data_IF_419710025831
#
_entry.id   IF_419710025831
#
_cell.length_a   1.000
_cell.length_b   1.000
_cell.length_c   1.000
_cell.angle_alpha   90.00
_cell.angle_beta   90.00
_cell.angle_gamma   90.00
#
_symmetry.space_group_name_H-M   'P 1'
#
loop_
_entity.id
_entity.type
_entity.pdbx_description
1 polymer ?
#
# COMPACT_ATOMS: atom_id res chain seq x y z
N UNK A 1 14.30 -75.13 11.11
CA UNK A 1 14.28 -74.00 10.67
C UNK A 1 13.42 -74.01 9.27
N UNK A 2 11.78 -74.24 9.58
CA UNK A 2 10.73 -73.44 10.04
C UNK A 2 10.38 -72.16 8.46
N UNK A 3 9.45 -72.59 7.90
CA UNK A 3 8.16 -72.62 7.82
C UNK A 3 7.62 -71.43 7.06
N UNK A 4 6.52 -70.89 6.60
CA UNK A 4 6.16 -71.93 5.64
C UNK A 4 5.40 -70.82 4.06
N UNK A 5 4.79 -71.71 2.62
CA UNK A 5 3.81 -71.21 2.34
C UNK A 5 3.06 -72.12 2.51
N UNK A 6 1.65 -71.09 2.55
CA UNK A 6 0.33 -72.18 2.06
C UNK A 6 -0.58 -70.48 2.03
N UNK A 7 -1.20 -70.92 0.31
CA UNK A 7 -1.87 -69.62 -0.20
C UNK A 7 -3.14 -70.48 -0.25
N UNK A 8 -4.39 -70.33 0.24
CA UNK A 8 -5.79 -70.03 -0.29
C UNK A 8 -6.61 -68.52 -0.49
N UNK A 9 -6.41 -68.51 -1.58
CA UNK A 9 -7.57 -67.55 -1.70
C UNK A 9 -9.18 -68.40 -1.81
N UNK A 10 -10.70 -67.42 -1.23
CA UNK A 10 -11.52 -67.12 -1.83
C UNK A 10 -12.51 -66.45 -0.49
N UNK A 11 -13.59 -65.35 -0.77
CA UNK A 11 -14.60 -64.86 -0.30
C UNK A 11 -14.43 -63.39 0.10
N UNK A 12 -15.00 -62.25 -1.15
CA UNK A 12 -15.91 -61.54 -1.23
C UNK A 12 -17.16 -61.47 -0.07
N UNK A 13 -17.17 -60.15 -0.13
CA UNK A 13 -18.46 -59.49 0.75
C UNK A 13 -18.09 -59.53 2.21
N UNK A 14 -18.69 -58.34 3.07
CA UNK A 14 -19.80 -57.79 3.49
C UNK A 14 -19.01 -55.86 3.55
N UNK A 15 -20.27 -55.53 3.17
CA UNK A 15 -20.57 -54.01 2.99
C UNK A 15 -19.88 -53.60 4.36
N UNK A 16 -18.99 -52.72 3.86
CA UNK A 16 -18.48 -51.16 4.94
C UNK A 16 -19.67 -49.94 4.80
N UNK A 17 -21.04 -50.56 5.43
CA UNK A 17 -21.60 -49.14 5.70
C UNK A 17 -21.16 -47.97 6.37
N UNK A 18 -20.07 -47.35 7.00
CA UNK A 18 -19.45 -46.83 8.02
C UNK A 18 -20.05 -45.16 7.55
N UNK A 19 -21.62 -45.00 8.28
CA UNK A 19 -22.41 -43.70 8.89
C UNK A 19 -21.81 -43.23 9.48
N UNK A 20 -20.91 -42.17 9.33
CA UNK A 20 -20.21 -41.37 10.50
C UNK A 20 -21.67 -40.55 11.24
N UNK A 21 -21.62 -41.15 12.08
CA UNK A 21 -22.91 -40.49 13.13
C UNK A 21 -22.51 -39.10 13.25
N UNK A 22 -22.93 -38.03 12.67
CA UNK A 22 -22.73 -36.74 13.24
C UNK A 22 -22.76 -36.46 15.08
N UNK A 23 -22.08 -36.19 15.60
CA UNK A 23 -22.22 -35.39 16.63
C UNK A 23 -23.44 -34.36 16.81
N UNK A 24 -24.04 -34.22 17.30
CA UNK A 24 -25.18 -33.34 18.33
C UNK A 24 -24.62 -32.23 19.09
N UNK A 25 -24.43 -31.24 18.32
CA UNK A 25 -23.64 -29.91 19.13
C UNK A 25 -25.12 -29.40 19.90
N UNK A 26 -24.63 -29.18 21.66
CA UNK A 26 -25.69 -28.90 22.44
C UNK A 26 -26.09 -27.88 22.59
N UNK A 27 -26.54 -26.81 22.33
CA UNK A 27 -26.93 -25.74 22.46
C UNK A 27 -27.67 -25.59 23.90
N UNK A 28 -28.88 -25.76 23.93
CA UNK A 28 -29.33 -26.17 25.01
C UNK A 28 -29.96 -26.96 25.60
N UNK A 29 -29.07 -28.04 26.86
CA UNK A 29 -29.60 -29.27 27.10
C UNK A 29 -30.85 -29.96 27.45
N UNK A 30 -31.43 -29.11 27.68
CA UNK A 30 -33.66 -29.18 27.70
C UNK A 30 -33.70 -28.61 26.65
N UNK A 31 -33.19 -28.23 25.57
CA UNK A 31 -33.59 -28.18 24.26
C UNK A 31 -34.59 -29.14 23.54
N UNK A 32 -35.45 -28.42 22.64
CA UNK A 32 -37.01 -29.69 22.66
C UNK A 32 -37.02 -29.64 21.14
N UNK A 33 -35.73 -29.29 20.23
CA UNK A 33 -35.86 -29.07 18.63
C UNK A 33 -34.42 -29.49 17.99
N UNK A 34 -34.38 -30.14 17.15
CA UNK A 34 -32.73 -30.64 16.75
C UNK A 34 -33.03 -29.95 15.01
N UNK A 35 -32.25 -28.83 15.35
CA UNK A 35 -32.01 -28.07 14.13
C UNK A 35 -31.04 -29.12 13.01
N UNK A 36 -31.04 -29.31 11.78
CA UNK A 36 -29.91 -30.05 10.52
C UNK A 36 -29.52 -29.11 9.69
N UNK A 37 -28.22 -28.90 9.72
CA UNK A 37 -28.10 -27.89 8.26
C UNK A 37 -27.07 -28.72 7.68
N UNK A 38 -27.65 -29.07 6.22
CA UNK A 38 -26.73 -29.72 5.40
C UNK A 38 -25.24 -29.07 5.01
N UNK A 39 -23.99 -29.80 4.85
CA UNK A 39 -22.85 -28.95 4.47
C UNK A 39 -22.69 -29.40 3.51
N UNK A 40 -23.00 -28.99 2.48
CA UNK A 40 -22.94 -29.54 0.71
C UNK A 40 -21.20 -29.74 0.24
N UNK A 41 -20.70 -29.19 0.99
CA UNK A 41 -19.25 -28.94 0.32
C UNK A 41 -18.67 -30.37 1.08
N UNK A 42 -19.34 -31.24 1.86
CA UNK A 42 -18.69 -32.33 2.84
C UNK A 42 -19.62 -33.41 2.95
N UNK A 43 -20.81 -33.17 2.09
CA UNK A 43 -21.63 -34.51 2.49
C UNK A 43 -22.19 -34.89 3.88
N UNK A 44 -21.65 -33.55 4.37
CA UNK A 44 -22.19 -33.67 5.82
C UNK A 44 -22.98 -32.88 6.83
N UNK A 45 -23.42 -33.31 7.93
CA UNK A 45 -24.65 -32.67 8.72
C UNK A 45 -24.38 -32.00 9.67
N UNK A 46 -24.50 -30.90 10.05
CA UNK A 46 -24.32 -30.38 11.64
C UNK A 46 -25.57 -30.41 12.13
N UNK A 47 -25.92 -31.00 13.42
CA UNK A 47 -26.97 -31.17 14.27
C UNK A 47 -26.76 -30.47 15.61
N UNK A 48 -27.63 -29.62 16.01
CA UNK A 48 -28.07 -28.46 16.91
C UNK A 48 -28.99 -28.96 17.51
N UNK A 49 -28.90 -29.52 19.32
CA UNK A 49 -29.89 -29.81 20.15
C UNK A 49 -30.23 -27.64 20.28
N UNK A 50 -31.47 -27.26 20.71
CA UNK A 50 -31.52 -25.75 20.62
C UNK A 50 -32.95 -25.91 21.69
N UNK A 51 -33.33 -24.65 21.81
CA UNK A 51 -34.59 -24.43 22.54
C UNK A 51 -35.58 -23.41 21.41
N UNK A 52 -36.05 -24.29 20.74
CA UNK A 52 -37.24 -23.24 19.78
C UNK A 52 -37.69 -22.30 20.01
N UNK A 53 -37.98 -21.84 21.55
CA UNK A 53 -38.37 -20.61 22.68
C UNK A 53 -37.42 -19.51 22.17
N UNK A 54 -36.55 -19.82 22.75
CA UNK A 54 -35.17 -19.02 22.38
C UNK A 54 -34.79 -18.63 21.11
N UNK A 55 -35.02 -19.46 20.25
CA UNK A 55 -35.02 -18.75 18.81
C UNK A 55 -36.14 -18.25 18.12
N UNK A 56 -37.37 -18.40 18.92
CA UNK A 56 -38.57 -17.54 18.55
C UNK A 56 -38.69 -16.16 19.33
N UNK A 57 -37.68 -16.20 20.13
CA UNK A 57 -37.33 -14.44 21.17
C UNK A 57 -36.66 -13.67 19.95
N UNK A 58 -35.80 -14.17 19.47
CA UNK A 58 -34.84 -13.66 19.11
C UNK A 58 -34.96 -13.79 17.29
N UNK A 59 -35.97 -14.36 16.75
CA UNK A 59 -36.33 -14.28 15.20
C UNK A 59 -37.95 -14.05 14.90
N UNK A 60 -38.42 -13.40 14.60
CA UNK A 60 -39.66 -12.87 14.53
C UNK A 60 -40.21 -14.74 12.78
N UNK A 61 -38.89 -14.88 12.31
CA UNK A 61 -39.05 -15.87 11.16
C UNK A 61 -39.03 -17.51 11.64
N UNK A 62 -38.22 -17.74 12.87
CA UNK A 62 -37.76 -18.50 13.45
C UNK A 62 -39.93 -19.07 14.42
N UNK A 63 -40.35 -17.52 15.25
CA UNK A 63 -41.56 -17.86 15.91
C UNK A 63 -42.46 -17.72 14.36
N UNK A 64 -42.26 -17.37 13.73
CA UNK A 64 -43.68 -17.64 12.70
C UNK A 64 -43.48 -19.61 12.37
N UNK A 65 -42.03 -20.30 12.03
CA UNK A 65 -41.86 -21.55 11.40
C UNK A 65 -42.56 -22.34 12.72
N UNK A 66 -41.85 -22.04 14.06
CA UNK A 66 -42.46 -22.72 15.05
C UNK A 66 -43.76 -23.16 15.75
N UNK A 67 -44.71 -22.12 14.73
CA UNK A 67 -46.05 -21.66 15.03
C UNK A 67 -47.11 -22.83 14.25
N UNK A 68 -47.91 -23.16 14.70
CA UNK A 68 -49.08 -24.23 14.26
C UNK A 68 -49.28 -23.76 13.00
N UNK A 69 -48.78 -23.01 12.17
CA UNK A 69 -49.39 -22.81 10.83
C UNK A 69 -48.35 -23.53 9.83
N UNK A 70 -47.44 -23.90 10.73
CA UNK A 70 -46.56 -24.20 9.63
C UNK A 70 -45.97 -25.91 10.25
N UNK A 71 -45.64 -26.25 9.17
CA UNK A 71 -45.35 -28.38 9.23
C UNK A 71 -44.18 -28.57 10.34
N UNK A 72 -43.22 -27.32 10.38
CA UNK A 72 -42.42 -27.69 11.66
C UNK A 72 -42.81 -27.29 13.03
N UNK A 73 -43.93 -25.94 13.05
CA UNK A 73 -44.12 -25.73 14.29
C UNK A 73 -45.38 -27.16 14.61
N UNK A 74 -46.17 -27.88 13.67
CA UNK A 74 -47.03 -29.42 14.07
C UNK A 74 -46.45 -30.25 14.73
N UNK A 75 -45.37 -30.53 14.20
CA UNK A 75 -43.99 -31.61 14.61
C UNK A 75 -43.39 -31.41 16.00
N UNK A 76 -43.29 -29.59 16.41
CA UNK A 76 -43.10 -29.32 17.59
C UNK A 76 -44.01 -29.99 18.49
N UNK A 77 -45.33 -29.67 18.20
CA UNK A 77 -46.23 -29.83 18.82
C UNK A 77 -46.42 -31.86 19.50
N UNK A 78 -45.82 -32.57 18.22
CA UNK A 78 -46.45 -34.31 17.90
C UNK A 78 -45.34 -34.94 18.83
N UNK A 79 -44.08 -34.46 18.45
CA UNK A 79 -42.90 -35.22 18.48
C UNK A 79 -42.14 -34.46 19.26
N UNK A 80 -41.40 -35.08 20.51
CA UNK A 80 -40.38 -35.17 21.30
C UNK A 80 -38.91 -34.26 20.63
N UNK A 81 -38.42 -33.31 20.87
CA UNK A 81 -37.05 -32.94 19.57
C UNK A 81 -36.98 -33.36 18.32
N UNK A 82 -38.41 -32.65 17.11
CA UNK A 82 -38.37 -32.84 16.18
C UNK A 82 -36.95 -32.79 15.21
N UNK A 83 -36.56 -33.70 14.13
CA UNK A 83 -35.54 -32.90 13.23
C UNK A 83 -35.80 -31.47 12.51
N UNK A 84 -35.41 -30.96 12.46
CA UNK A 84 -35.75 -29.48 11.34
C UNK A 84 -35.02 -29.42 10.15
N UNK A 85 -35.16 -29.43 8.99
CA UNK A 85 -33.73 -29.15 8.13
C UNK A 85 -33.80 -27.64 7.48
N UNK A 86 -32.68 -26.79 7.54
CA UNK A 86 -32.45 -26.00 6.84
C UNK A 86 -31.51 -25.97 6.02
N UNK A 87 -31.58 -26.47 4.61
CA UNK A 87 -31.18 -27.27 3.49
C UNK A 87 -30.30 -25.70 2.71
N UNK A 88 -30.62 -24.46 2.74
CA UNK A 88 -30.43 -23.76 2.15
C UNK A 88 -28.91 -22.98 2.55
N UNK A 89 -28.63 -22.84 4.31
CA UNK A 89 -27.86 -22.11 5.18
C UNK A 89 -26.40 -22.77 5.51
N UNK A 90 -25.69 -21.68 5.20
CA UNK A 90 -24.31 -22.25 5.79
C UNK A 90 -24.17 -22.66 6.90
N UNK A 91 -23.41 -23.75 7.38
CA UNK A 91 -23.07 -24.44 8.35
C UNK A 91 -22.72 -23.32 9.53
N UNK A 92 -21.56 -22.93 8.99
CA UNK A 92 -20.37 -22.34 9.52
C UNK A 92 -21.27 -21.14 10.32
N UNK A 93 -21.58 -19.87 9.60
CA UNK A 93 -22.37 -18.93 10.16
C UNK A 93 -23.50 -19.20 11.06
N UNK A 94 -24.47 -20.36 10.53
CA UNK A 94 -25.86 -21.02 11.63
C UNK A 94 -24.97 -21.20 12.66
N UNK A 95 -24.25 -21.83 12.68
CA UNK A 95 -23.33 -22.00 14.18
C UNK A 95 -22.96 -21.17 15.31
N UNK A 96 -22.51 -20.15 14.74
CA UNK A 96 -22.18 -18.82 15.24
C UNK A 96 -23.31 -17.88 15.63
N UNK A 97 -24.30 -18.07 14.51
CA UNK A 97 -25.71 -17.47 14.92
C UNK A 97 -26.19 -18.39 16.52
N UNK A 98 -26.05 -19.37 16.00
CA UNK A 98 -27.18 -20.41 17.26
C UNK A 98 -26.65 -20.56 18.89
N UNK A 99 -25.39 -20.66 18.47
CA UNK A 99 -24.36 -20.46 19.93
C UNK A 99 -24.42 -18.88 20.56
N UNK A 100 -24.70 -17.96 19.48
CA UNK A 100 -24.92 -16.40 20.17
C UNK A 100 -26.17 -16.28 20.98
N UNK A 101 -27.22 -17.15 19.76
CA UNK A 101 -29.03 -16.77 20.66
C UNK A 101 -28.96 -18.05 21.74
N UNK A 102 -27.94 -18.82 21.70
CA UNK A 102 -28.21 -19.68 23.21
C UNK A 102 -26.97 -18.96 24.04
N UNK A 103 -26.77 -17.58 24.04
CA UNK A 103 -25.51 -17.75 25.04
C UNK A 103 -24.45 -18.60 25.36
N UNK A 104 -23.95 -18.91 24.14
CA UNK A 104 -22.68 -19.86 24.01
C UNK A 104 -21.52 -18.89 23.62
N UNK A 105 -21.27 -18.26 24.27
CA UNK A 105 -20.13 -16.57 23.57
C UNK A 105 -18.89 -17.15 23.84
N UNK A 106 -17.84 -18.15 24.23
CA UNK A 106 -16.43 -18.64 24.66
C UNK A 106 -15.75 -18.89 23.60
N UNK A 107 -15.93 -17.65 22.87
CA UNK A 107 -14.59 -17.52 21.98
C UNK A 107 -14.92 -16.45 20.58
N UNK A 108 -16.61 -15.55 20.48
CA UNK A 108 -17.09 -15.28 19.43
C UNK A 108 -16.01 -13.62 19.45
N UNK A 109 -15.45 -13.30 19.68
CA UNK A 109 -14.99 -11.35 20.19
C UNK A 109 -13.52 -12.00 19.41
N UNK A 110 -12.64 -12.70 18.44
CA UNK A 110 -12.27 -12.69 17.27
C UNK A 110 -12.80 -11.89 16.24
N UNK A 111 -11.89 -10.94 15.24
CA UNK A 111 -12.22 -10.56 14.16
C UNK A 111 -12.86 -12.10 12.90
N UNK A 112 -13.82 -11.88 12.81
CA UNK A 112 -14.28 -12.48 11.87
C UNK A 112 -13.94 -12.21 10.11
N UNK A 113 -13.44 -13.19 9.32
CA UNK A 113 -13.46 -12.28 8.11
C UNK A 113 -14.21 -12.07 7.23
N UNK A 114 -13.73 -11.62 6.14
CA UNK A 114 -15.21 -10.69 5.51
C UNK A 114 -15.87 -11.99 4.58
N UNK A 115 -15.39 -13.02 4.08
CA UNK A 115 -16.41 -14.10 3.72
C UNK A 115 -17.32 -14.61 4.88
N UNK A 116 -16.90 -14.57 5.62
CA UNK A 116 -17.66 -15.45 6.90
C UNK A 116 -18.61 -14.31 7.45
N UNK A 117 -18.29 -12.87 7.37
CA UNK A 117 -18.54 -12.07 7.76
C UNK A 117 -20.08 -11.77 7.02
N UNK A 118 -20.12 -11.84 5.65
CA UNK A 118 -20.71 -11.80 4.90
C UNK A 118 -22.00 -12.71 5.16
N UNK A 119 -21.45 -14.28 4.88
CA UNK A 119 -22.48 -15.24 5.26
C UNK A 119 -23.31 -15.21 6.93
N UNK A 120 -23.08 -14.42 7.76
CA UNK A 120 -23.00 -14.25 9.01
C UNK A 120 -24.56 -12.98 8.63
N UNK A 121 -24.18 -12.10 7.70
CA UNK A 121 -25.19 -11.27 7.40
C UNK A 121 -26.23 -11.49 6.89
N UNK A 122 -26.31 -12.25 5.81
CA UNK A 122 -27.08 -12.90 4.88
C UNK A 122 -27.94 -14.03 5.50
N UNK A 123 -27.46 -14.93 6.49
CA UNK A 123 -28.80 -15.57 7.68
C UNK A 123 -29.27 -14.46 8.50
N UNK A 124 -28.61 -13.50 9.08
CA UNK A 124 -29.18 -12.43 10.15
C UNK A 124 -30.33 -11.78 9.24
N UNK A 125 -30.11 -11.08 8.27
CA UNK A 125 -31.10 -10.90 7.13
C UNK A 125 -32.36 -11.99 7.19
N UNK A 126 -31.91 -12.98 6.62
CA UNK A 126 -32.64 -14.41 6.60
C UNK A 126 -34.04 -14.51 7.43
N UNK A 127 -32.97 -14.74 8.71
CA UNK A 127 -33.89 -14.77 9.81
C UNK A 127 -34.00 -14.00 10.67
N UNK A 128 -34.48 -12.67 9.75
CA UNK A 128 -34.14 -11.29 10.96
C UNK A 128 -34.13 -10.83 12.54
N UNK A 129 -32.64 -11.57 12.47
CA UNK A 129 -32.03 -11.48 13.77
C UNK A 129 -31.24 -10.76 14.30
N UNK A 130 -30.63 -9.94 13.04
CA UNK A 130 -29.08 -9.07 13.11
C UNK A 130 -29.62 -8.60 14.92
N UNK A 131 -30.99 -8.09 14.97
CA UNK A 131 -31.17 -7.16 16.48
C UNK A 131 -30.50 -8.04 18.04
N UNK A 132 -30.59 -9.45 17.68
CA UNK A 132 -30.16 -10.09 18.85
C UNK A 132 -29.02 -10.01 18.95
N UNK A 133 -27.73 -9.88 17.22
CA UNK A 133 -26.49 -10.15 17.53
C UNK A 133 -25.95 -8.81 17.43
N UNK A 134 -26.66 -7.74 17.57
CA UNK A 134 -26.30 -6.37 17.58
C UNK A 134 -24.98 -6.01 17.74
N UNK A 135 -24.71 -6.59 19.24
CA UNK A 135 -23.48 -5.92 20.16
C UNK A 135 -21.94 -6.60 19.35
N UNK A 136 -22.15 -7.88 18.87
CA UNK A 136 -21.12 -8.62 17.87
C UNK A 136 -21.11 -7.80 16.22
N UNK A 137 -22.12 -7.92 15.84
CA UNK A 137 -22.17 -6.67 14.50
C UNK A 137 -21.49 -5.55 14.15
N UNK A 138 -21.74 -4.80 15.80
CA UNK A 138 -20.48 -3.40 15.65
C UNK A 138 -19.22 -3.78 16.06
N UNK A 139 -18.95 -4.92 17.04
CA UNK A 139 -17.49 -5.17 16.45
C UNK A 139 -17.01 -5.48 15.54
N UNK A 140 -17.70 -6.65 15.09
CA UNK A 140 -17.28 -7.06 13.68
C UNK A 140 -16.95 -6.24 12.27
N UNK A 141 -17.76 -5.26 12.16
CA UNK A 141 -17.89 -4.19 11.03
C UNK A 141 -17.07 -2.88 11.49
N UNK A 142 -16.58 -3.02 12.98
CA UNK A 142 -15.57 -1.82 13.29
C UNK A 142 -14.02 -2.56 13.08
N UNK A 143 -14.00 -3.85 13.24
CA UNK A 143 -12.95 -4.41 13.58
C UNK A 143 -11.76 -4.34 11.73
N UNK A 144 -10.42 -3.80 12.28
CA UNK A 144 -9.63 -3.24 11.34
C UNK A 144 -9.20 -4.84 10.87
N UNK A 145 -9.52 -5.11 9.57
CA UNK A 145 -8.74 -6.84 9.44
C UNK A 145 -7.94 -6.05 7.50
N UNK A 146 -6.60 -6.87 7.77
CA UNK A 146 -5.97 -6.38 6.48
C UNK A 146 -6.89 -7.48 5.56
N UNK A 147 -7.45 -6.48 5.12
CA UNK A 147 -7.98 -6.82 3.20
C UNK A 147 -6.64 -6.69 2.60
N UNK A 148 -7.05 -7.67 1.41
CA UNK A 148 -5.87 -7.84 0.33
C UNK A 148 -6.52 -8.06 -0.80
N UNK A 149 -7.50 -8.94 -0.90
CA UNK A 149 -8.46 -9.25 -1.57
C UNK A 149 -9.52 -8.54 -1.89
N UNK A 150 -9.56 -8.46 -3.57
CA UNK A 150 -10.64 -7.07 -4.45
C UNK A 150 -12.19 -7.95 -3.63
N UNK A 151 -12.60 -9.18 -3.63
CA UNK A 151 -13.21 -9.93 -3.03
C UNK A 151 -13.72 -9.63 -1.64
N UNK A 152 -12.96 -9.36 -0.62
CA UNK A 152 -13.11 -9.29 0.34
C UNK A 152 -13.54 -7.74 0.91
N UNK A 153 -13.40 -6.74 0.27
CA UNK A 153 -14.26 -5.60 -0.01
C UNK A 153 -15.59 -5.73 -0.27
N UNK A 154 -15.85 -6.68 -1.54
CA UNK A 154 -17.08 -6.81 -1.38
C UNK A 154 -18.06 -7.83 -0.78
N UNK A 155 -17.39 -8.80 0.28
CA UNK A 155 -17.40 -9.23 1.28
C UNK A 155 -18.12 -8.38 2.74
N UNK A 156 -17.10 -7.48 2.82
CA UNK A 156 -17.20 -6.02 3.87
C UNK A 156 -18.36 -5.43 3.33
N UNK A 157 -18.56 -4.94 2.17
CA UNK A 157 -19.65 -3.99 1.85
C UNK A 157 -20.93 -5.09 1.91
N UNK A 158 -21.23 -6.20 1.77
CA UNK A 158 -22.40 -6.98 1.47
C UNK A 158 -22.61 -7.12 2.93
N UNK A 159 -22.11 -7.50 4.21
CA UNK A 159 -22.38 -6.92 5.55
C UNK A 159 -22.54 -5.96 5.99
N UNK A 160 -21.78 -4.61 5.59
CA UNK A 160 -22.65 -3.75 6.21
C UNK A 160 -23.67 -3.44 5.21
N UNK A 161 -23.85 -3.83 4.01
CA UNK A 161 -25.23 -3.78 3.64
C UNK A 161 -26.30 -4.35 4.43
N UNK A 162 -26.37 -5.25 4.78
CA UNK A 162 -27.24 -6.16 4.86
C UNK A 162 -27.66 -6.00 6.51
N UNK A 163 -26.68 -6.09 7.46
CA UNK A 163 -26.44 -5.23 8.90
C UNK A 163 -27.04 -3.88 9.03
N UNK A 164 -27.68 -2.76 8.00
CA UNK A 164 -27.72 -2.10 7.75
C UNK A 164 -26.81 -0.66 8.59
N UNK A 165 -25.61 -1.40 8.59
CA UNK A 165 -24.12 -0.39 9.59
C UNK A 165 -24.30 0.63 9.31
N UNK A 166 -24.33 1.59 10.44
CA UNK A 166 -23.93 3.08 9.70
C UNK A 166 -22.02 3.32 9.23
N UNK A 167 -21.28 2.24 9.55
CA UNK A 167 -20.19 2.27 8.79
C UNK A 167 -20.00 2.09 7.20
N UNK A 168 -21.35 2.13 6.60
CA UNK A 168 -21.73 1.14 5.23
C UNK A 168 -20.79 2.57 3.77
N UNK A 169 -21.60 3.86 4.54
CA UNK A 169 -20.19 4.79 3.53
C UNK A 169 -19.25 4.93 3.90
N UNK A 170 -18.06 4.57 4.81
CA UNK A 170 -16.62 4.28 5.29
C UNK A 170 -16.15 3.08 4.40
N UNK A 171 -17.04 2.37 4.58
CA UNK A 171 -16.47 0.73 3.89
C UNK A 171 -16.47 1.08 2.22
N UNK A 172 -17.79 2.09 1.40
CA UNK A 172 -17.49 2.49 0.41
C UNK A 172 -15.85 3.32 -0.59
N UNK A 173 -15.95 4.19 0.81
CA UNK A 173 -14.35 5.33 0.28
C UNK A 173 -13.49 4.30 0.89
N UNK A 174 -13.33 3.14 1.79
CA UNK A 174 -12.28 2.34 1.91
C UNK A 174 -12.38 1.50 0.60
N UNK A 175 -13.08 1.19 -0.22
CA UNK A 175 -13.11 0.36 -1.41
C UNK A 175 -12.60 0.91 -2.06
N UNK A 176 -13.31 1.92 -2.97
CA UNK A 176 -12.61 3.04 -3.91
C UNK A 176 -11.40 3.84 -3.57
N UNK A 177 -10.96 3.30 -2.86
CA UNK A 177 -9.14 3.64 -2.61
C UNK A 177 -8.46 2.13 -2.72
N UNK A 178 -8.66 1.23 -3.13
CA UNK A 178 -8.03 -0.24 -3.22
C UNK A 178 -8.60 -0.62 -4.46
N UNK A 179 -9.53 -0.37 -4.82
CA UNK A 179 -10.20 -1.28 -5.96
C UNK A 179 -9.92 -1.14 -7.37
N UNK A 180 -9.57 -1.55 -8.02
CA UNK A 180 -9.19 -1.47 -9.65
C UNK A 180 -10.30 -0.95 -10.24
N UNK A 181 -10.81 -0.38 -11.04
CA UNK A 181 -11.94 -0.43 -12.07
C UNK A 181 -12.65 -1.57 -12.72
N UNK A 182 -11.78 -2.71 -12.60
CA UNK A 182 -12.61 -3.84 -12.91
C UNK A 182 -12.51 -4.92 -12.13
N UNK A 183 -12.90 -4.26 -10.86
CA UNK A 183 -13.23 -5.00 -9.41
C UNK A 183 -14.53 -6.17 -10.00
N UNK A 184 -15.39 -5.78 -10.69
CA UNK A 184 -16.85 -6.04 -10.72
C UNK A 184 -16.59 -7.29 -11.64
N UNK A 185 -16.04 -8.00 -12.31
CA UNK A 185 -15.76 -9.33 -12.64
C UNK A 185 -15.12 -10.30 -11.83
N UNK A 186 -14.41 -9.80 -10.86
CA UNK A 186 -13.65 -10.68 -9.75
C UNK A 186 -15.17 -11.32 -8.53
N UNK A 187 -16.09 -9.68 -8.23
CA UNK A 187 -17.14 -10.09 -7.96
C UNK A 187 -18.36 -11.16 -8.51
N UNK A 188 -18.43 -10.77 -9.80
CA UNK A 188 -19.58 -11.86 -10.24
C UNK A 188 -18.71 -13.60 -10.23
N UNK A 189 -17.88 -13.85 -9.72
CA UNK A 189 -16.99 -15.17 -9.76
C UNK A 189 -17.74 -15.74 -8.46
N UNK A 190 -18.19 -14.86 -7.15
CA UNK A 190 -18.94 -15.28 -6.03
C UNK A 190 -20.47 -15.20 -5.73
N UNK A 191 -20.96 -16.39 -5.57
CA UNK A 191 -22.43 -16.08 -6.18
C UNK A 191 -23.41 -15.71 -4.35
N UNK A 192 -23.01 -15.15 -3.43
CA UNK A 192 -23.05 -14.59 -2.36
C UNK A 192 -23.14 -13.15 -2.68
N UNK A 193 -22.29 -12.77 -3.40
CA UNK A 193 -21.74 -10.97 -3.87
C UNK A 193 -23.04 -10.85 -4.86
N UNK A 194 -23.72 -11.40 -5.49
CA UNK A 194 -25.01 -11.26 -6.18
C UNK A 194 -25.81 -10.77 -5.58
N UNK A 195 -25.98 -10.43 -4.21
CA UNK A 195 -27.02 -10.60 -3.23
C UNK A 195 -26.74 -8.55 -3.09
N UNK A 196 -25.70 -8.06 -3.26
CA UNK A 196 -25.45 -6.81 -3.19
C UNK A 196 -26.54 -5.95 -4.77
N UNK A 197 -26.93 -5.51 -4.32
CA UNK A 197 -27.34 -4.03 -5.57
C UNK A 197 -27.11 -3.80 -6.45
N UNK A 198 -26.88 -3.89 -7.42
CA UNK A 198 -26.34 -3.30 -9.14
C UNK A 198 -25.84 -1.99 -9.21
N UNK A 199 -26.74 -1.40 -8.41
CA UNK A 199 -26.44 0.34 -8.42
C UNK A 199 -25.52 0.48 -7.28
N UNK A 200 -25.05 -0.11 -6.05
CA UNK A 200 -24.12 0.01 -5.47
C UNK A 200 -22.80 -0.40 -5.83
N UNK A 201 -22.85 -1.62 -6.73
CA UNK A 201 -21.92 -1.77 -8.03
C UNK A 201 -21.17 -1.04 -8.87
N UNK A 202 -22.41 -0.36 -9.54
CA UNK A 202 -22.25 0.74 -10.77
C UNK A 202 -21.60 2.10 -10.04
N UNK A 203 -22.62 2.84 -9.01
CA UNK A 203 -21.96 3.41 -8.61
C UNK A 203 -20.64 3.81 -7.61
N UNK A 204 -20.01 2.57 -7.49
CA UNK A 204 -18.85 2.34 -6.93
C UNK A 204 -17.50 2.31 -7.94
N UNK A 205 -17.93 1.60 -8.95
CA UNK A 205 -17.11 1.50 -10.32
C UNK A 205 -17.13 2.88 -11.21
N UNK A 206 -18.16 3.72 -10.88
CA UNK A 206 -18.61 5.17 -11.45
C UNK A 206 -17.51 6.21 -10.95
N UNK A 207 -17.69 5.91 -8.80
CA UNK A 207 -17.07 6.80 -8.31
C UNK A 207 -15.18 6.43 -8.32
N UNK A 208 -14.86 5.48 -8.84
CA UNK A 208 -13.53 5.13 -8.97
C UNK A 208 -12.96 5.80 -10.33
N UNK A 209 -13.88 5.63 -11.07
CA UNK A 209 -13.58 5.68 -12.61
C UNK A 209 -13.78 7.34 -13.30
N UNK A 210 -14.30 7.99 -12.25
CA UNK A 210 -14.45 9.60 -11.99
C UNK A 210 -13.14 9.94 -11.20
N UNK A 211 -12.99 9.22 -10.55
CA UNK A 211 -11.62 9.68 -9.35
C UNK A 211 -10.79 9.74 -10.09
N UNK A 212 -9.91 8.96 -10.69
CA UNK A 212 -9.01 8.05 -11.42
C UNK A 212 -8.57 9.20 -12.93
N UNK A 213 -10.18 9.55 -13.49
CA UNK A 213 -10.54 10.62 -14.61
C UNK A 213 -9.93 12.07 -14.21
N UNK A 214 -10.45 12.51 -12.73
CA UNK A 214 -9.83 13.60 -12.39
C UNK A 214 -8.86 13.90 -11.66
N UNK A 215 -8.09 12.69 -10.98
CA UNK A 215 -6.56 12.24 -11.40
C UNK A 215 -5.56 12.89 -12.30
N UNK A 216 -6.30 12.02 -13.04
CA UNK A 216 -5.29 12.21 -14.10
C UNK A 216 -5.69 13.97 -14.98
N UNK A 217 -6.87 14.47 -15.35
CA UNK A 217 -7.10 15.88 -15.57
C UNK A 217 -5.76 16.54 -14.85
N UNK A 218 -6.07 16.53 -13.63
CA UNK A 218 -5.25 17.68 -12.49
C UNK A 218 -3.64 17.37 -12.94
N UNK A 219 -3.61 15.93 -13.19
CA UNK A 219 -1.88 15.32 -13.59
C UNK A 219 -1.56 16.27 -14.57
N UNK A 220 -2.50 16.33 -15.39
CA UNK A 220 -2.05 16.96 -17.16
C UNK A 220 -2.34 18.57 -17.12
N UNK A 221 -3.08 19.15 -16.48
CA UNK A 221 -3.63 20.62 -16.04
C UNK A 221 -1.74 21.11 -15.09
N UNK A 222 -1.31 20.39 -14.28
CA UNK A 222 0.15 20.45 -13.41
C UNK A 222 0.91 20.45 -14.67
N UNK A 223 0.96 19.75 -15.48
CA UNK A 223 1.74 19.27 -16.35
C UNK A 223 2.19 20.59 -17.48
N UNK A 224 1.13 21.02 -17.57
CA UNK A 224 0.46 22.57 -18.59
C UNK A 224 0.94 23.46 -18.24
N UNK A 225 0.53 23.87 -16.83
CA UNK A 225 0.97 25.14 -16.28
C UNK A 225 2.75 25.15 -16.24
N UNK A 226 3.20 24.34 -16.19
CA UNK A 226 5.10 24.12 -16.10
C UNK A 226 5.52 24.49 -17.03
N UNK A 227 4.85 23.74 -18.17
CA UNK A 227 5.50 23.98 -19.64
C UNK A 227 4.86 25.50 -20.29
N UNK A 228 4.04 26.00 -19.44
CA UNK A 228 3.52 27.06 -20.20
C UNK A 228 3.86 28.19 -18.71
N UNK A 229 4.90 27.60 -17.94
CA UNK A 229 5.73 28.84 -17.15
C UNK A 229 6.67 29.78 -17.38
N UNK A 230 6.25 31.20 -17.38
CA UNK A 230 7.07 32.04 -18.55
C UNK A 230 8.45 32.68 -17.45
N UNK A 231 8.03 32.54 -16.06
CA UNK A 231 9.26 32.59 -15.25
C UNK A 231 10.06 31.92 -15.17
N UNK A 232 11.26 31.61 -15.71
CA UNK A 232 12.12 30.22 -16.16
C UNK A 232 13.50 30.59 -16.90
N UNK A 233 14.81 30.39 -16.30
CA UNK A 233 15.99 30.72 -16.68
C UNK A 233 16.17 29.82 -17.91
N UNK A 234 16.80 30.30 -18.61
CA UNK A 234 17.20 29.97 -20.40
C UNK A 234 19.02 29.49 -20.17
N UNK A 235 19.20 28.34 -20.00
CA UNK A 235 20.50 27.79 -19.60
C UNK A 235 20.77 27.82 -21.06
N UNK A 236 21.18 28.53 -21.60
CA UNK A 236 22.79 28.56 -22.85
C UNK A 236 23.39 27.15 -22.26
N UNK A 237 23.34 25.80 -23.42
CA UNK A 237 24.25 24.59 -22.53
C UNK A 237 24.71 24.36 -22.52
N UNK A 238 26.23 25.01 -21.22
CA UNK A 238 27.10 24.97 -20.42
C UNK A 238 27.43 23.74 -20.11
N UNK A 239 27.49 22.92 -21.20
CA UNK A 239 28.42 21.59 -20.70
C UNK A 239 29.12 22.22 -19.60
N UNK A 240 29.27 22.04 -18.70
CA UNK A 240 30.62 21.64 -17.91
C UNK A 240 31.51 20.83 -19.12
N UNK A 241 32.68 21.64 -18.84
CA UNK A 241 33.61 20.95 -19.92
C UNK A 241 34.23 19.70 -19.10
N UNK A 242 34.24 19.29 -18.04
CA UNK A 242 34.37 18.45 -17.39
C UNK A 242 32.96 17.55 -17.65
N UNK A 243 33.26 16.99 -19.09
CA UNK A 243 32.24 15.63 -19.68
C UNK A 243 32.46 14.41 -18.39
N UNK A 244 32.89 14.41 -17.52
CA UNK A 244 32.68 13.28 -16.39
C UNK A 244 32.51 14.25 -15.29
N UNK A 245 31.59 13.29 -13.95
CA UNK A 245 31.12 14.02 -12.79
C UNK A 245 32.53 14.11 -12.32
N UNK A 246 33.74 13.95 -12.45
CA UNK A 246 34.92 14.18 -11.86
C UNK A 246 35.34 15.61 -11.40
N UNK A 247 35.62 15.74 -9.91
CA UNK A 247 36.25 17.11 -9.53
C UNK A 247 37.37 17.64 -10.46
N UNK A 248 37.80 19.02 -10.01
CA UNK A 248 38.82 19.07 -10.99
C UNK A 248 40.05 19.12 -9.95
N UNK A 249 40.91 18.55 -10.38
CA UNK A 249 42.10 18.10 -9.68
C UNK A 249 42.81 16.95 -9.53
N UNK A 250 42.50 15.81 -10.17
CA UNK A 250 43.31 14.65 -10.17
C UNK A 250 43.93 14.42 -11.30
N UNK A 251 44.96 14.83 -11.86
CA UNK A 251 45.87 15.14 -12.96
C UNK A 251 46.47 13.73 -13.01
N UNK A 252 46.36 12.93 -14.34
CA UNK A 252 47.85 12.42 -14.95
C UNK A 252 47.68 12.99 -16.57
N UNK A 253 48.68 13.72 -16.57
CA UNK A 253 49.29 14.19 -17.68
C UNK A 253 48.87 14.41 -19.14
N UNK A 254 48.78 15.54 -19.60
CA UNK A 254 49.04 15.73 -21.07
C UNK A 254 48.61 15.53 -22.41
N UNK A 255 47.91 16.38 -23.20
CA UNK A 255 48.71 16.86 -24.57
C UNK A 255 48.22 18.66 -24.61
N UNK A 256 48.83 19.38 -24.86
CA UNK A 256 48.76 20.79 -25.34
C UNK A 256 48.25 20.68 -26.12
N UNK A 257 47.21 21.69 -26.09
CA UNK A 257 46.95 22.90 -27.70
C UNK A 257 47.16 24.44 -27.33
N UNK A 258 47.43 25.12 -27.37
CA UNK A 258 47.55 26.18 -27.62
C UNK A 258 46.34 27.60 -28.52
N UNK A 259 45.32 27.95 -27.38
CA UNK A 259 44.13 28.57 -28.46
C UNK A 259 43.41 29.37 -27.83
N UNK A 260 43.74 30.78 -27.86
CA UNK A 260 42.86 31.87 -27.07
C UNK A 260 42.29 31.86 -26.05
N UNK A 261 42.74 32.34 -25.03
CA UNK A 261 42.01 33.05 -23.71
C UNK A 261 41.32 34.30 -24.44
N UNK A 262 40.03 34.17 -24.49
CA UNK A 262 39.43 35.22 -24.45
C UNK A 262 38.51 34.99 -22.53
N UNK A 263 38.83 35.69 -21.66
CA UNK A 263 38.83 36.23 -20.14
C UNK A 263 37.18 36.76 -20.55
N UNK A 264 36.39 36.27 -20.66
CA UNK A 264 35.08 36.69 -20.14
C UNK A 264 34.39 36.46 -18.88
N UNK A 265 34.76 37.67 -18.05
CA UNK A 265 34.42 38.39 -16.87
C UNK A 265 32.47 37.76 -16.80
N UNK A 266 32.73 36.29 -15.74
CA UNK A 266 31.06 36.46 -15.85
C UNK A 266 31.12 37.36 -14.72
N UNK A 267 30.10 38.75 -14.75
CA UNK A 267 29.95 39.53 -14.29
C UNK A 267 28.34 39.79 -13.79
N UNK A 268 27.63 39.65 -13.17
CA UNK A 268 26.16 39.49 -12.03
C UNK A 268 25.34 38.68 -12.44
N UNK A 269 25.47 37.74 -11.28
CA UNK A 269 24.03 36.56 -10.71
C UNK A 269 23.80 36.94 -9.24
N UNK A 270 23.00 38.21 -8.96
CA UNK A 270 23.32 38.40 -8.01
C UNK A 270 21.96 37.39 -7.00
N UNK A 271 22.00 35.95 -7.46
CA UNK A 271 20.78 34.97 -7.35
C UNK A 271 21.85 34.08 -7.17
N UNK A 272 21.54 33.70 -5.86
CA UNK A 272 22.55 32.14 -5.61
C UNK A 272 22.04 30.79 -6.49
N UNK A 273 22.17 31.21 -7.40
CA UNK A 273 21.99 29.73 -8.94
C UNK A 273 23.19 28.37 -8.77
N UNK A 274 22.26 27.48 -8.03
CA UNK A 274 23.17 26.16 -7.36
C UNK A 274 22.60 25.75 -9.22
N UNK A 275 23.62 25.41 -10.18
CA UNK A 275 23.54 24.42 -11.56
C UNK A 275 23.19 23.64 -11.33
N UNK A 276 21.90 22.75 -11.57
CA UNK A 276 21.45 21.63 -11.52
C UNK A 276 21.11 21.01 -13.17
N UNK A 277 21.65 20.34 -13.56
CA UNK A 277 21.34 19.96 -14.74
C UNK A 277 19.79 18.96 -14.73
N UNK A 278 18.86 19.87 -14.71
CA UNK A 278 17.28 19.38 -14.92
C UNK A 278 16.87 18.86 -16.25
N UNK A 279 16.89 17.35 -16.04
CA UNK A 279 16.67 16.36 -17.45
C UNK A 279 15.09 16.86 -17.55
N UNK A 280 14.17 16.22 -18.87
CA UNK A 280 13.19 16.90 -18.95
C UNK A 280 12.50 15.46 -17.99
N UNK A 281 12.80 14.50 -17.10
CA UNK A 281 12.56 13.91 -15.99
C UNK A 281 12.39 14.30 -14.85
N UNK A 282 13.47 15.22 -14.81
CA UNK A 282 13.90 16.06 -12.91
C UNK A 282 12.57 16.75 -12.70
N UNK A 283 11.73 17.78 -13.90
CA UNK A 283 10.43 18.14 -14.23
C UNK A 283 9.54 17.58 -13.72
N UNK A 284 9.39 16.31 -14.24
CA UNK A 284 8.47 15.55 -14.43
C UNK A 284 8.03 14.79 -12.75
N UNK A 285 9.51 15.17 -11.61
CA UNK A 285 8.82 14.54 -10.47
C UNK A 285 9.23 15.61 -9.92
N UNK A 286 9.10 16.63 -9.82
CA UNK A 286 8.93 18.15 -8.99
C UNK A 286 7.10 18.26 -9.34
N UNK A 287 6.50 17.48 -10.39
CA UNK A 287 4.68 17.51 -10.56
C UNK A 287 4.48 16.68 -9.58
N UNK A 288 4.68 15.67 -9.45
CA UNK A 288 4.24 14.56 -8.63
C UNK A 288 4.77 14.94 -6.93
N UNK A 289 5.50 15.86 -6.28
CA UNK A 289 5.78 15.79 -4.98
C UNK A 289 4.95 16.61 -4.66
N UNK A 290 4.88 17.97 -5.57
CA UNK A 290 3.47 18.69 -5.05
C UNK A 290 2.58 18.09 -5.33
N UNK A 291 1.68 17.22 -6.07
CA UNK A 291 0.74 16.44 -5.72
C UNK A 291 0.64 15.57 -4.47
N UNK A 292 1.75 15.27 -4.51
CA UNK A 292 1.41 13.96 -3.26
C UNK A 292 0.84 14.94 -2.08
N UNK A 293 1.89 16.03 -1.73
CA UNK A 293 1.48 17.30 -0.56
C UNK A 293 -0.04 17.49 -1.01
N UNK A 294 -0.89 17.60 -2.69
CA UNK A 294 -1.78 18.16 -2.25
C UNK A 294 -3.09 17.11 -1.89
N UNK A 295 -2.55 15.96 -2.50
CA UNK A 295 -3.42 14.46 -1.88
C UNK A 295 -3.49 14.01 -0.35
N UNK A 296 -2.36 14.01 0.26
CA UNK A 296 -1.95 13.85 0.99
C UNK A 296 -3.25 14.90 2.29
N UNK A 297 -3.00 16.17 1.90
CA UNK A 297 -3.54 16.94 2.69
C UNK A 297 -5.48 17.06 2.15
N UNK A 298 -5.94 16.62 0.82
CA UNK A 298 -7.12 16.62 0.79
C UNK A 298 -7.78 15.59 1.26
N UNK A 299 -7.21 14.53 1.40
CA UNK A 299 -8.27 13.14 1.07
C UNK A 299 -7.54 12.52 2.95
N UNK A 300 -6.80 12.78 3.73
CA UNK A 300 -6.53 12.10 4.60
C UNK A 300 -5.70 11.02 4.42
N UNK A 301 -4.06 10.68 5.22
CA UNK A 301 -3.13 9.91 5.40
C UNK A 301 -3.75 9.00 5.23
N UNK A 302 -3.81 7.25 4.39
CA UNK A 302 -4.50 6.27 4.96
C UNK A 302 -3.39 5.05 5.85
N UNK A 303 -2.05 5.96 6.11
CA UNK A 303 -1.05 4.99 6.69
C UNK A 303 -1.27 5.36 8.07
N UNK A 304 -2.29 6.25 8.45
CA UNK A 304 -2.31 6.93 9.81
C UNK A 304 -3.04 6.06 11.03
N UNK A 305 -2.29 4.64 11.28
CA UNK A 305 -2.89 3.83 12.47
C UNK A 305 -1.47 2.99 12.94
N UNK A 306 -1.06 2.97 14.18
CA UNK A 306 0.20 2.96 14.88
C UNK A 306 1.84 3.51 13.78
N UNK A 307 2.07 4.47 14.71
CA UNK A 307 3.34 4.50 14.37
C UNK A 307 3.88 6.17 16.03
N UNK A 308 4.68 5.63 16.49
CA UNK A 308 5.08 6.42 17.75
C UNK A 308 5.48 7.67 17.20
N UNK A 309 4.71 8.54 18.20
CA UNK A 309 4.67 9.89 18.17
C UNK A 309 6.97 10.39 18.78
N UNK A 310 7.75 10.72 17.51
CA UNK A 310 8.60 11.06 17.75
C UNK A 310 8.45 12.65 17.34
N UNK A 311 9.65 13.30 17.93
CA UNK A 311 9.41 14.86 18.56
C UNK A 311 9.49 15.44 17.09
N UNK A 312 8.59 16.42 16.68
CA UNK A 312 8.65 17.32 15.51
C UNK A 312 9.35 18.28 15.73
N UNK A 313 10.92 18.01 15.15
CA UNK A 313 11.42 19.45 14.76
C UNK A 313 10.27 20.52 13.79
N UNK A 314 10.94 21.78 14.12
CA UNK A 314 9.56 22.52 12.65
C UNK A 314 10.62 22.74 11.72
N UNK A 315 9.75 22.35 10.48
CA UNK A 315 10.61 22.22 9.30
C UNK A 315 11.89 21.23 8.72
N UNK A 316 11.20 19.90 8.57
CA UNK A 316 12.05 18.62 8.22
C UNK A 316 11.98 18.92 6.51
N UNK A 317 13.36 18.92 6.08
CA UNK A 317 13.51 18.67 4.68
C UNK A 317 14.49 17.23 4.07
N UNK A 318 13.78 17.10 3.03
CA UNK A 318 14.42 15.19 2.41
C UNK A 318 14.60 15.39 1.68
N UNK A 319 15.59 15.19 0.94
CA UNK A 319 16.29 15.08 -0.42
C UNK A 319 16.69 13.66 -0.96
N UNK A 320 15.54 13.32 -1.86
CA UNK A 320 15.34 12.03 -2.45
C UNK A 320 15.88 12.16 -3.94
N UNK A 321 17.21 10.76 -3.69
CA UNK A 321 18.10 11.09 -5.00
C UNK A 321 17.83 9.53 -5.03
N UNK A 322 17.23 8.97 -6.41
CA UNK A 322 17.20 7.56 -6.93
C UNK A 322 18.18 7.55 -7.71
N UNK A 323 19.18 6.36 -7.52
CA UNK A 323 20.37 5.91 -9.05
C UNK A 323 20.40 5.00 -8.89
N UNK A 324 21.32 4.30 -9.55
CA UNK A 324 21.92 2.97 -9.83
C UNK A 324 23.27 2.77 -10.33
N UNK A 325 23.20 1.36 -10.76
CA UNK A 325 24.96 1.00 -10.76
C UNK A 325 25.62 1.63 -11.29
N UNK A 326 25.44 2.24 -12.48
CA UNK A 326 26.00 3.35 -13.36
C UNK A 326 26.36 4.34 -13.36
N UNK A 327 25.77 4.64 -12.28
CA UNK A 327 25.42 6.68 -11.61
C UNK A 327 26.30 6.54 -10.12
N UNK A 328 26.95 5.47 -9.44
CA UNK A 328 27.36 5.70 -8.12
C UNK A 328 28.45 6.45 -8.02
N UNK A 329 29.37 6.89 -8.72
CA UNK A 329 30.38 7.33 -8.95
C UNK A 329 30.31 8.71 -9.01
N UNK A 330 28.94 9.24 -10.06
CA UNK A 330 28.61 10.73 -9.86
C UNK A 330 27.68 10.93 -8.69
N UNK A 331 27.03 9.79 -7.66
CA UNK A 331 26.35 10.19 -6.88
C UNK A 331 27.06 10.81 -5.81
N UNK A 332 28.30 9.76 -5.39
CA UNK A 332 29.46 9.96 -4.53
C UNK A 332 29.56 11.37 -4.85
N UNK A 333 30.29 11.82 -6.00
CA UNK A 333 30.96 12.96 -6.49
C UNK A 333 29.65 13.91 -6.07
N UNK A 334 28.59 13.66 -6.24
CA UNK A 334 27.17 14.84 -5.71
C UNK A 334 27.59 15.52 -4.25
N UNK A 335 27.20 14.10 -4.02
CA UNK A 335 27.34 13.87 -2.16
C UNK A 335 28.70 14.56 -1.99
N UNK A 336 29.42 14.53 -2.09
CA UNK A 336 30.74 15.34 -2.03
C UNK A 336 30.91 16.50 -2.37
N UNK A 337 30.54 17.12 -3.01
CA UNK A 337 30.25 18.48 -3.34
C UNK A 337 29.34 19.36 -2.79
N UNK A 338 28.39 18.66 -2.66
CA UNK A 338 27.00 18.77 -1.41
C UNK A 338 27.66 19.15 -0.16
N UNK A 339 28.22 18.08 0.33
CA UNK A 339 29.05 18.37 1.67
C UNK A 339 30.36 18.99 1.91
N UNK A 340 30.85 19.99 0.82
CA UNK A 340 31.67 20.82 0.64
C UNK A 340 31.22 22.16 0.71
N UNK A 341 30.11 22.41 0.58
CA UNK A 341 29.39 23.80 -0.23
C UNK A 341 27.42 23.60 0.47
N UNK A 342 26.93 22.85 0.60
CA UNK A 342 25.88 22.60 1.31
C UNK A 342 26.54 23.98 2.68
N UNK A 343 25.62 25.01 3.15
CA UNK A 343 25.98 25.64 4.41
C UNK A 343 25.07 25.27 5.68
N UNK A 344 23.61 24.26 5.46
CA UNK A 344 22.86 23.87 6.32
C UNK A 344 22.82 22.11 6.37
N UNK A 345 23.94 21.54 5.71
CA UNK A 345 24.11 19.65 5.60
C UNK A 345 23.72 19.54 6.89
N UNK A 346 23.82 20.05 8.01
CA UNK A 346 23.67 18.92 9.48
C UNK A 346 22.72 19.01 9.52
N UNK A 347 21.38 19.35 8.61
CA UNK A 347 19.76 20.21 9.14
C UNK A 347 18.65 19.44 7.90
N UNK A 348 19.72 18.36 6.76
CA UNK A 348 19.21 17.74 5.36
C UNK A 348 18.82 16.92 5.50
N UNK A 349 18.07 15.86 5.72
CA UNK A 349 18.35 14.22 5.52
C UNK A 349 18.28 14.37 4.00
N UNK A 350 18.86 13.22 3.51
CA UNK A 350 19.14 12.72 2.34
C UNK A 350 18.98 11.38 2.06
N UNK A 351 18.20 10.54 1.36
CA UNK A 351 17.79 9.70 1.02
C UNK A 351 17.87 8.98 -0.13
N UNK A 352 19.14 8.33 -0.45
CA UNK A 352 19.38 7.47 -1.33
C UNK A 352 18.48 6.25 -1.97
N UNK A 353 17.90 6.12 -2.86
CA UNK A 353 17.02 5.00 -3.21
C UNK A 353 18.09 4.07 -4.39
N UNK A 354 18.13 2.97 -3.84
CA UNK A 354 19.10 2.10 -4.35
C UNK A 354 18.19 0.74 -4.84
N UNK A 355 18.62 0.01 -5.88
CA UNK A 355 17.51 -1.17 -5.97
C UNK A 355 17.65 -2.25 -5.71
N UNK A 356 18.99 -2.72 -4.96
CA UNK A 356 19.12 -3.97 -4.59
C UNK A 356 20.08 -4.14 -3.42
N UNK A 357 20.49 -4.91 -2.51
CA UNK A 357 21.51 -4.97 -1.69
C UNK A 357 22.49 -5.06 -2.53
N UNK A 358 23.13 -4.97 -3.27
CA UNK A 358 24.52 -5.14 -4.33
C UNK A 358 24.82 -3.72 -4.75
N UNK A 359 24.07 -3.12 -4.83
CA UNK A 359 24.05 -1.96 -5.07
C UNK A 359 24.22 -0.32 -3.89
N UNK A 360 23.56 -1.32 -2.55
CA UNK A 360 23.79 -0.48 -1.57
C UNK A 360 24.93 -0.65 -0.60
N UNK A 361 25.53 -1.60 -0.81
CA UNK A 361 26.87 -2.09 -0.58
C UNK A 361 27.78 -1.47 -1.08
N UNK A 362 27.90 -1.53 -2.59
CA UNK A 362 28.53 -1.14 -3.65
C UNK A 362 28.77 0.43 -3.19
N UNK A 363 27.62 0.93 -2.80
CA UNK A 363 27.67 2.38 -2.75
C UNK A 363 28.24 3.01 -1.26
N UNK A 364 28.13 1.89 -0.16
CA UNK A 364 28.42 2.27 1.05
C UNK A 364 29.90 2.20 1.18
N UNK A 365 30.54 1.10 0.19
CA UNK A 365 31.95 1.02 0.30
C UNK A 365 32.82 2.26 -0.25
N UNK A 366 31.92 2.92 -1.45
CA UNK A 366 32.55 4.14 -2.66
C UNK A 366 32.15 5.01 -1.14
N UNK A 367 31.10 5.46 -0.67
CA UNK A 367 30.87 6.19 0.55
C UNK A 367 32.02 6.37 1.51
N UNK A 368 32.94 5.44 1.90
CA UNK A 368 33.65 5.83 2.90
C UNK A 368 35.43 5.89 2.16
N UNK A 369 34.95 6.21 0.93
CA UNK A 369 36.36 6.03 0.23
C UNK A 369 36.52 7.62 -0.36
N UNK A 370 35.76 8.69 0.22
CA UNK A 370 35.36 10.01 -0.91
C UNK A 370 36.64 10.76 0.50
N UNK A 371 37.37 11.54 -0.45
CA UNK A 371 38.02 12.32 0.34
C UNK A 371 37.46 13.50 0.97
N UNK A 372 38.32 14.05 2.11
CA UNK A 372 37.74 15.13 2.39
C UNK A 372 37.32 16.35 2.00
N UNK A 373 36.56 17.28 2.28
CA UNK A 373 36.84 18.66 1.52
C UNK A 373 37.97 19.48 1.76
N UNK A 374 38.39 19.79 3.06
CA UNK A 374 39.26 20.49 3.51
C UNK A 374 39.25 21.75 3.19
N UNK A 375 40.15 22.98 3.51
CA UNK A 375 40.14 24.41 4.04
C UNK A 375 39.36 24.78 2.41
N UNK A 376 39.74 24.35 1.39
CA UNK A 376 39.06 25.21 -0.04
C UNK A 376 38.98 23.78 -1.24
N UNK A 377 37.69 23.86 -1.56
CA UNK A 377 36.90 23.05 -2.64
C UNK A 377 36.38 24.46 -3.77
N UNK A 378 36.73 24.01 -5.13
CA UNK A 378 36.43 24.84 -6.10
C UNK A 378 36.33 26.42 -5.79
N UNK A 379 38.04 26.52 -5.02
CA UNK A 379 38.05 27.97 -4.76
C UNK A 379 37.65 28.64 -3.57
N UNK A 380 36.50 27.90 -3.27
CA UNK A 380 35.67 28.48 -2.26
C UNK A 380 36.59 27.91 -0.53
N UNK A 381 35.93 28.75 0.37
CA UNK A 381 36.69 29.07 1.71
C UNK A 381 35.05 27.65 2.41
N UNK A 382 35.69 26.49 2.34
CA UNK A 382 34.99 25.38 2.96
C UNK A 382 35.88 25.02 4.25
N UNK A 383 36.43 25.73 5.47
CA UNK A 383 36.75 25.31 6.46
C UNK A 383 35.85 25.14 7.46
N UNK A 384 34.51 25.48 7.26
CA UNK A 384 33.58 24.76 7.98
C UNK A 384 33.10 23.58 7.90
N UNK A 385 33.89 22.97 6.52
CA UNK A 385 33.05 21.53 6.27
C UNK A 385 34.38 21.24 5.92
N UNK A 386 35.27 21.22 6.59
CA UNK A 386 37.03 20.75 6.09
C UNK A 386 36.88 19.35 6.58
N UNK A 387 36.22 18.95 7.56
CA UNK A 387 36.98 17.64 8.19
C UNK A 387 35.67 16.42 7.75
N UNK A 388 34.58 17.27 6.66
CA UNK A 388 33.58 16.21 6.12
C UNK A 388 34.27 15.86 4.88
N UNK A 389 33.51 14.70 4.90
CA UNK A 389 33.67 13.92 3.27
C UNK A 389 32.61 13.48 2.76
N UNK A 390 31.68 13.29 3.44
CA UNK A 390 30.03 13.38 3.29
C UNK A 390 29.23 14.35 4.01
N UNK A 391 27.78 14.44 3.25
CA UNK A 391 26.79 14.85 4.20
C UNK A 391 26.68 14.26 5.41
N UNK A 392 25.80 14.62 6.98
CA UNK A 392 26.06 13.66 8.28
C UNK A 392 24.79 13.02 8.32
N UNK A 393 24.17 13.05 7.61
CA UNK A 393 22.34 12.20 7.57
C UNK A 393 22.23 11.87 5.81
N UNK A 394 22.80 10.78 5.36
CA UNK A 394 22.48 9.76 4.37
C UNK A 394 22.34 8.99 4.75
N UNK A 395 20.88 8.11 4.53
CA UNK A 395 20.25 7.04 4.64
C UNK A 395 20.41 6.39 2.97
N UNK A 396 20.96 5.04 3.29
CA UNK A 396 20.66 4.03 1.73
C UNK A 396 19.60 3.14 1.76
N UNK A 397 18.83 3.50 1.14
CA UNK A 397 17.59 2.76 1.39
C UNK A 397 17.49 1.83 -0.10
N UNK A 398 16.76 0.00 0.13
CA UNK A 398 17.05 -0.67 -0.71
C UNK A 398 15.35 -0.53 -1.46
N UNK A 399 15.20 -0.30 -3.02
CA UNK A 399 13.60 0.34 -3.04
C UNK A 399 12.57 -0.68 -2.30
N UNK A 400 12.89 -2.00 -2.46
CA UNK A 400 11.84 -2.95 -2.34
C UNK A 400 11.68 -2.89 -0.40
N UNK A 401 12.42 -2.11 0.34
CA UNK A 401 11.80 -2.06 1.96
C UNK A 401 10.88 -1.00 1.83
N UNK A 402 10.99 -0.16 0.71
CA UNK A 402 10.07 1.11 0.70
C UNK A 402 8.76 0.96 -0.16
N UNK A 403 8.86 -0.01 -0.89
CA UNK A 403 7.40 -0.51 -1.91
C UNK A 403 6.16 -0.77 -1.19
N UNK A 404 5.35 -0.25 -1.70
CA UNK A 404 3.53 -0.94 -1.29
C UNK A 404 3.88 -2.09 -1.12
N UNK A 405 2.82 -2.90 -0.36
CA UNK A 405 2.60 -4.06 -0.51
C UNK A 405 1.97 -4.72 -1.38
N UNK A 406 1.47 -4.32 -2.18
CA UNK A 406 1.11 -4.43 -4.09
C UNK A 406 2.42 -4.85 -4.85
N UNK A 407 3.56 -3.83 -4.96
CA UNK A 407 4.62 -4.04 -6.07
C UNK A 407 5.73 -4.59 -5.25
N UNK A 408 5.57 -5.34 -3.70
CA UNK A 408 6.58 -6.40 -3.60
C UNK A 408 5.75 -7.40 -3.41
N UNK A 409 4.90 -7.64 -3.69
CA UNK A 409 4.21 -9.10 -4.12
C UNK A 409 4.92 -9.49 -5.80
N UNK A 410 4.69 -8.75 -6.57
CA UNK A 410 4.85 -8.93 -7.89
C UNK A 410 6.84 -8.70 -8.48
N UNK A 411 7.66 -8.67 -7.39
CA UNK A 411 9.23 -8.78 -7.47
C UNK A 411 9.57 -9.23 -6.22
N UNK A 412 10.67 -9.80 -6.66
CA UNK A 412 11.96 -9.94 -5.61
C UNK A 412 12.58 -9.41 -4.88
N UNK A 413 13.12 -9.28 -3.94
CA UNK A 413 13.78 -8.12 -3.31
C UNK A 413 14.97 -7.26 -4.12
N UNK A 414 15.38 -7.84 -5.18
CA UNK A 414 16.33 -7.18 -6.13
C UNK A 414 15.63 -6.49 -7.16
N UNK A 415 14.37 -6.21 -6.80
CA UNK A 415 13.18 -5.28 -7.77
C UNK A 415 13.27 -5.19 -9.23
N UNK A 416 14.14 -6.89 -9.82
CA UNK A 416 14.44 -7.19 -11.27
C UNK A 416 13.61 -6.79 -12.33
N UNK A 417 12.44 -7.49 -11.58
CA UNK A 417 10.86 -8.03 -12.45
C UNK A 417 10.35 -7.18 -12.35
N UNK A 418 10.12 -6.16 -11.18
CA UNK A 418 9.58 -4.90 -11.48
C UNK A 418 10.52 -4.03 -12.54
N UNK A 419 11.57 -3.52 -12.52
CA UNK A 419 12.29 -2.73 -13.61
C UNK A 419 11.94 -3.47 -15.12
N UNK A 420 11.78 -4.80 -15.27
CA UNK A 420 11.67 -5.65 -16.66
C UNK A 420 10.24 -5.20 -16.88
N UNK A 421 9.31 -5.41 -15.96
CA UNK A 421 7.74 -4.93 -16.00
C UNK A 421 7.79 -3.52 -16.65
N UNK A 422 8.00 -2.68 -15.93
CA UNK A 422 7.91 -1.00 -16.09
C UNK A 422 9.14 -0.40 -17.02
N UNK A 423 10.27 -0.92 -17.14
CA UNK A 423 11.21 -0.22 -18.16
C UNK A 423 11.67 0.63 -17.13
N UNK A 424 12.60 1.05 -17.90
CA UNK A 424 14.01 1.98 -16.99
C UNK A 424 13.19 3.50 -16.80
N UNK A 425 12.87 3.93 -17.42
CA UNK A 425 11.90 5.59 -17.24
C UNK A 425 11.08 5.47 -16.21
N UNK A 426 9.88 4.70 -16.18
CA UNK A 426 9.20 4.60 -15.40
C UNK A 426 9.29 4.02 -14.31
N UNK A 427 10.60 3.06 -14.18
CA UNK A 427 11.34 2.15 -12.98
C UNK A 427 12.06 3.12 -12.03
N UNK A 428 12.31 4.94 -12.75
CA UNK A 428 13.44 5.36 -12.11
C UNK A 428 12.36 6.86 -11.41
N UNK A 429 11.19 6.63 -12.13
CA UNK A 429 9.85 7.72 -11.60
C UNK A 429 9.49 7.07 -10.46
N UNK A 430 9.42 5.87 -10.05
CA UNK A 430 8.79 4.59 -9.30
C UNK A 430 9.83 4.88 -8.28
N UNK A 431 11.09 4.66 -7.84
CA UNK A 431 11.77 5.28 -7.17
C UNK A 431 11.77 6.18 -6.31
N UNK A 432 11.61 7.61 -6.81
CA UNK A 432 11.28 8.67 -6.46
C UNK A 432 10.08 8.75 -5.44
N UNK A 433 8.74 8.26 -6.64
CA UNK A 433 7.36 8.01 -5.24
C UNK A 433 7.78 7.28 -4.37
N UNK A 434 8.29 6.28 -4.87
CA UNK A 434 8.27 5.53 -3.39
C UNK A 434 9.04 5.95 -2.18
N UNK A 435 10.20 6.70 -2.56
CA UNK A 435 10.95 7.60 -1.24
C UNK A 435 9.84 8.33 -0.96
N UNK A 436 9.26 9.80 -2.18
CA UNK A 436 8.13 10.44 -1.51
C UNK A 436 7.33 10.03 -0.58
N UNK A 437 6.71 8.68 -0.91
CA UNK A 437 5.55 8.38 -0.02
C UNK A 437 6.28 8.00 1.35
N UNK A 438 7.22 7.31 1.06
CA UNK A 438 7.48 6.49 2.65
C UNK A 438 8.37 7.12 3.32
N UNK A 439 8.64 8.01 3.56
CA UNK A 439 9.73 9.98 4.35
C UNK A 439 8.70 10.48 4.44
N UNK A 440 9.24 11.03 5.77
CA UNK A 440 8.12 11.90 6.45
C UNK A 440 9.07 13.56 6.29
N UNK A 441 8.69 14.14 5.98
CA UNK A 441 8.89 16.08 5.34
C UNK A 441 7.88 16.91 5.27
N UNK A 442 8.06 17.90 5.68
CA UNK A 442 7.67 19.66 5.34
C UNK A 442 7.83 20.13 3.88
N UNK A 443 9.04 19.55 3.26
CA UNK A 443 9.30 20.11 2.21
C UNK A 443 10.15 19.08 1.33
N UNK A 444 10.50 18.15 0.38
CA UNK A 444 11.09 17.51 -0.22
C UNK A 444 11.60 17.67 -1.39
N UNK A 445 12.67 17.28 -2.13
CA UNK A 445 13.22 17.94 -3.25
C UNK A 445 14.12 16.58 -4.03
N UNK A 446 12.96 16.06 -5.39
CA UNK A 446 13.53 14.82 -5.72
C UNK A 446 14.37 15.02 -6.52
N UNK A 447 16.26 14.90 -6.92
CA UNK A 447 17.67 14.52 -7.57
C UNK A 447 17.62 13.84 -8.24
N UNK A 448 18.23 14.02 -9.25
CA UNK A 448 18.72 12.80 -10.36
C UNK A 448 20.30 12.50 -10.02
N UNK A 449 20.71 11.53 -10.04
CA UNK A 449 22.27 11.51 -9.36
C UNK A 449 23.68 12.08 -9.76
N UNK A 450 23.22 12.53 -10.90
CA UNK A 450 24.54 13.22 -12.08
C UNK A 450 24.40 14.25 -11.63
N UNK A 451 24.13 15.22 -10.66
CA UNK A 451 24.49 16.86 -10.40
C UNK A 451 25.95 16.78 -9.43
N UNK A 452 26.20 17.69 -9.43
CA UNK A 452 27.18 18.89 -8.69
C UNK A 452 27.11 19.80 -8.19
N UNK A 453 27.30 20.30 -7.17
CA UNK A 453 27.46 21.77 -6.45
C UNK A 453 28.87 21.93 -6.46
N UNK A 454 28.75 23.50 -7.17
CA UNK A 454 29.54 24.12 -7.93
C UNK A 454 30.27 25.66 -7.06
N UNK A 455 29.44 25.49 -6.21
CA UNK A 455 29.19 27.25 -5.08
C UNK A 455 28.53 26.73 -3.72
N UNK A 456 28.86 27.38 -3.16
CA UNK A 456 28.31 27.47 -1.80
C UNK A 456 26.92 27.39 -1.32
N UNK A 457 26.18 26.96 -0.92
CA UNK A 457 24.19 27.37 -0.59
C UNK A 457 23.79 27.11 0.40
N UNK A 458 22.78 27.86 1.17
CA UNK A 458 21.61 26.84 2.01
C UNK A 458 20.42 26.43 1.48
N UNK A 459 20.29 25.16 1.75
CA UNK A 459 19.31 24.63 0.84
C UNK A 459 17.85 25.08 1.93
N UNK A 460 17.72 25.36 2.57
CA UNK A 460 16.65 25.51 2.88
C UNK A 460 15.89 27.02 2.60
N UNK A 461 16.84 27.95 2.55
CA UNK A 461 16.63 29.01 2.17
C UNK A 461 16.39 29.23 0.47
N UNK A 462 17.13 28.10 -0.30
CA UNK A 462 17.17 28.23 -1.85
C UNK A 462 15.37 27.17 -1.86
N UNK A 463 14.95 26.28 -1.13
CA UNK A 463 13.81 25.61 -1.30
C UNK A 463 12.55 26.99 -0.51
N UNK A 464 12.64 27.77 0.28
CA UNK A 464 11.75 28.26 0.47
C UNK A 464 11.52 29.83 -0.23
N UNK A 465 12.86 30.27 -0.98
CA UNK A 465 12.87 30.80 -1.86
C UNK A 465 12.63 30.48 -3.46
N UNK A 466 12.03 29.67 -3.47
CA UNK A 466 11.42 28.66 -4.94
C UNK A 466 10.20 28.05 -4.33
N UNK A 467 9.75 28.13 -3.45
CA UNK A 467 7.99 27.82 -2.62
C UNK A 467 7.44 29.14 -3.00
N UNK A 468 7.96 30.38 -2.46
CA UNK A 468 7.68 31.62 -2.72
C UNK A 468 7.44 32.27 -3.89
N UNK A 469 8.81 31.87 -4.96
CA UNK A 469 8.67 32.32 -6.32
C UNK A 469 9.31 31.26 -7.39
N UNK A 470 8.88 30.43 -7.53
CA UNK A 470 8.86 29.22 -8.18
C UNK A 470 9.14 29.66 -9.98
N UNK A 471 10.40 28.75 -10.03
CA UNK A 471 10.76 29.06 -11.43
C UNK A 471 10.92 27.80 -12.05
N UNK A 472 11.16 27.89 -13.50
CA UNK A 472 11.44 26.57 -14.49
C UNK A 472 12.46 27.11 -15.03
N UNK A 473 13.97 25.53 -15.02
CA UNK A 473 14.63 25.94 -15.95
C UNK A 473 14.54 25.13 -16.94
N UNK A 474 14.86 25.82 -17.85
CA UNK A 474 14.65 24.91 -19.21
C UNK A 474 16.26 24.93 -19.73
N UNK A 475 16.33 23.83 -20.66
CA UNK A 475 18.06 23.69 -21.39
C UNK A 475 17.25 23.99 -23.03
N UNK A 476 18.07 24.48 -23.36
CA UNK A 476 18.52 24.43 -25.51
C UNK A 476 19.83 24.20 -25.90
N UNK A 477 19.41 22.59 -26.34
CA UNK A 477 19.88 22.36 -26.94
C UNK A 477 20.18 22.99 -28.48
N UNK A 478 21.17 24.11 -28.64
CA UNK A 478 22.03 24.48 -29.89
C UNK A 478 21.81 23.62 -30.91
N UNK A 479 21.22 23.25 -32.01
CA UNK A 479 20.62 22.60 -33.00
C UNK A 479 21.98 22.41 -33.87
#
# INVERSE_FOLDING_TARGET
MEKGSEMVLLGANEAEDCSKASEIIQLDSNGDIILVIKDRTRDASRKFLASSRVLSLASPVFSRMFSPRFKEGLQLQDEDSPYISLEEDDPKAMELILRILHYQSVDISAPVNPKTLAALAIHCDKYDCSRALISWIVQWCNASQDVSAPEDFGFKLLAAYMFRSPTFSNTIVEAAKQLEPNFVSVWEEHEALALLPEEITTALSDLISKTLARLHIELQAVEGRLRDYKAGYTMSGLVCCFHTGKLPGTSESSVSDEGDQQEQQVTDITTPTVLFHISRLSVLCVIFIAFAWSIIHTFGNPIQSSWSESLHRENDTELIIPSFNGHLEQLANFLQSFACLCTDMEHINIAVILSNVEEVDSFRTRFSEQPKCGSNFFGYNTSAAANFSMPPLVELVNLYDILPASLQSETSEDTVDLLNKVGKYTYQSLKKMAGAAYFHYDYALGLDSEGVVIRPFNLQKALREYGKHPAVWHSVMDG
#
